data_IF_081514959621
#
_entry.id   IF_081514959621
#
_cell.length_a   1.000
_cell.length_b   1.000
_cell.length_c   1.000
_cell.angle_alpha   90.00
_cell.angle_beta   90.00
_cell.angle_gamma   90.00
#
_symmetry.space_group_name_H-M   'P 1'
#
loop_
_entity.id
_entity.type
_entity.pdbx_description
1 polymer ?
#
# COMPACT_ATOMS: atom_id res chain seq x y z
N UNK A 1 -23.17 10.37 -5.27
CA UNK A 1 -23.87 9.22 -6.10
C UNK A 1 -23.42 8.54 -7.00
N UNK A 2 -22.51 7.43 -7.06
CA UNK A 2 -21.58 6.97 -8.31
C UNK A 2 -23.72 7.13 -9.60
N UNK A 3 -22.65 7.13 -10.75
CA UNK A 3 -23.61 6.28 -11.96
C UNK A 3 -24.37 5.04 -11.68
N UNK A 4 -23.65 4.13 -10.61
CA UNK A 4 -23.95 2.57 -10.69
C UNK A 4 -25.02 2.63 -9.46
N UNK A 5 -25.95 3.38 -8.79
CA UNK A 5 -26.61 3.15 -7.31
C UNK A 5 -27.59 1.84 -7.92
N UNK A 6 -28.22 2.19 -9.36
CA UNK A 6 -29.46 1.36 -9.55
C UNK A 6 -29.03 0.00 -9.52
N UNK A 7 -27.37 -0.41 -8.77
CA UNK A 7 -26.89 -1.60 -8.71
C UNK A 7 -27.79 -2.34 -7.25
N UNK A 8 -28.09 -1.19 -6.22
CA UNK A 8 -28.44 -1.96 -4.95
C UNK A 8 -30.08 -2.17 -4.93
N UNK A 9 -31.12 -2.14 -6.42
CA UNK A 9 -32.71 -2.17 -6.19
C UNK A 9 -32.46 -3.50 -6.75
N UNK A 10 -31.47 -4.44 -7.07
CA UNK A 10 -31.52 -5.57 -7.88
C UNK A 10 -30.58 -6.23 -6.94
N UNK A 11 -30.94 -7.98 -7.00
CA UNK A 11 -30.05 -8.43 -6.16
C UNK A 11 -28.92 -9.33 -7.19
N UNK A 12 -27.63 -8.27 -7.01
CA UNK A 12 -26.75 -8.58 -7.20
C UNK A 12 -25.46 -9.18 -6.62
N UNK A 13 -25.99 -9.70 -5.82
CA UNK A 13 -24.79 -10.80 -5.14
C UNK A 13 -24.41 -12.42 -5.85
N UNK A 14 -25.39 -12.51 -6.59
CA UNK A 14 -25.57 -13.97 -7.20
C UNK A 14 -25.15 -13.62 -8.55
N UNK A 15 -24.93 -12.20 -8.97
CA UNK A 15 -23.99 -11.78 -10.41
C UNK A 15 -22.54 -11.47 -10.43
N UNK A 16 -22.13 -11.78 -9.17
CA UNK A 16 -20.51 -11.12 -8.87
C UNK A 16 -19.70 -12.62 -8.40
N UNK A 17 -19.00 -12.85 -9.22
CA UNK A 17 -17.86 -14.06 -9.07
C UNK A 17 -16.51 -13.63 -9.23
N UNK A 18 -15.26 -14.20 -8.99
CA UNK A 18 -14.04 -14.21 -8.61
C UNK A 18 -13.92 -12.70 -7.61
N UNK A 19 -12.68 -12.16 -7.92
CA UNK A 19 -12.26 -10.81 -6.87
C UNK A 19 -13.22 -9.82 -6.96
N UNK A 20 -14.56 -9.62 -7.52
CA UNK A 20 -15.48 -8.80 -7.51
C UNK A 20 -16.16 -8.72 -6.21
N UNK A 21 -16.68 -10.55 -6.13
CA UNK A 21 -17.38 -10.83 -4.94
C UNK A 21 -16.41 -10.93 -3.66
N UNK A 22 -15.75 -11.48 -3.71
CA UNK A 22 -14.42 -10.94 -2.49
C UNK A 22 -13.96 -9.77 -2.53
N UNK A 23 -13.98 -8.43 -3.07
CA UNK A 23 -14.00 -6.94 -2.87
C UNK A 23 -15.54 -6.67 -2.71
N UNK A 24 -16.38 -7.01 -2.73
CA UNK A 24 -17.99 -6.49 -2.19
C UNK A 24 -17.88 -7.38 -1.06
N UNK A 25 -17.39 -8.59 -0.56
CA UNK A 25 -18.16 -8.63 0.96
C UNK A 25 -17.13 -8.41 1.63
N UNK A 26 -15.69 -8.29 1.61
CA UNK A 26 -14.81 -7.78 2.56
C UNK A 26 -14.91 -6.26 2.83
N UNK A 27 -15.24 -5.15 1.67
CA UNK A 27 -15.72 -3.89 1.27
C UNK A 27 -16.86 -3.31 1.38
N UNK A 28 -17.88 -3.97 0.94
CA UNK A 28 -18.90 -3.66 0.60
C UNK A 28 -19.15 -3.02 -0.85
N UNK A 29 -20.64 -2.93 -0.95
CA UNK A 29 -20.97 -2.89 -2.23
C UNK A 29 -20.53 -1.55 -2.82
N UNK A 30 -20.78 -0.55 -2.03
CA UNK A 30 -20.33 1.23 -1.93
C UNK A 30 -19.09 1.01 -2.24
N UNK A 31 -17.84 0.28 -1.46
CA UNK A 31 -16.78 0.37 -2.10
C UNK A 31 -16.39 -0.57 -3.37
N UNK A 32 -17.13 -1.50 -3.62
CA UNK A 32 -16.85 -1.86 -5.30
C UNK A 32 -17.45 -1.27 -6.03
N UNK A 33 -18.64 -0.22 -6.43
CA UNK A 33 -19.17 0.70 -6.87
C UNK A 33 -18.40 1.77 -7.33
N UNK A 34 -17.69 2.44 -6.37
CA UNK A 34 -16.51 3.12 -6.26
C UNK A 34 -15.38 2.88 -7.40
N UNK A 35 -15.00 1.67 -6.82
CA UNK A 35 -13.95 1.49 -7.53
C UNK A 35 -14.09 1.21 -9.45
N UNK A 36 -15.15 0.46 -9.39
CA UNK A 36 -15.88 -0.05 -10.58
C UNK A 36 -15.72 1.63 -12.00
N UNK A 37 -16.61 2.53 -11.16
CA UNK A 37 -16.97 3.89 -11.78
C UNK A 37 -15.19 4.72 -12.33
N UNK A 38 -14.45 4.66 -11.26
CA UNK A 38 -13.26 5.06 -11.52
C UNK A 38 -12.52 4.08 -12.26
N UNK A 39 -12.38 2.95 -12.03
CA UNK A 39 -11.29 2.29 -12.41
C UNK A 39 -11.41 0.77 -13.36
N UNK A 40 -13.03 0.88 -13.63
CA UNK A 40 -13.25 -0.55 -14.06
C UNK A 40 -13.09 -0.58 -16.02
N UNK A 41 -12.32 0.32 -16.27
CA UNK A 41 -11.51 0.18 -17.91
C UNK A 41 -10.18 0.22 -17.66
N UNK A 42 -9.52 -0.20 -16.23
CA UNK A 42 -8.47 -0.26 -16.47
C UNK A 42 -7.96 -1.45 -15.60
N UNK A 43 -7.25 -2.43 -16.03
CA UNK A 43 -6.43 -3.24 -15.01
C UNK A 43 -5.76 -2.80 -13.75
N UNK A 44 -6.19 -3.14 -12.72
CA UNK A 44 -5.20 -2.66 -11.71
C UNK A 44 -4.73 -4.00 -11.29
N UNK A 45 -3.04 -3.37 -11.28
CA UNK A 45 -2.02 -4.58 -10.58
C UNK A 45 -1.50 -4.14 -9.00
N UNK A 46 -1.48 -4.87 -8.25
CA UNK A 46 -1.30 -4.51 -7.05
C UNK A 46 0.31 -4.83 -7.12
N UNK A 47 1.28 -4.06 -7.23
CA UNK A 47 3.05 -4.50 -7.04
C UNK A 47 3.29 -4.13 -5.61
N UNK A 48 4.25 -5.08 -5.22
CA UNK A 48 4.97 -4.21 -4.09
C UNK A 48 5.89 -3.26 -3.79
N UNK A 49 5.97 -2.32 -4.95
CA UNK A 49 7.12 -1.89 -5.22
C UNK A 49 6.69 -0.22 -4.30
N UNK A 50 5.26 0.19 -4.19
CA UNK A 50 4.75 1.80 -3.32
C UNK A 50 4.72 1.05 -2.28
N UNK A 51 4.36 -0.17 -2.22
CA UNK A 51 4.61 -0.65 -0.56
C UNK A 51 5.74 -0.36 0.06
N UNK A 52 6.96 -1.32 -0.64
CA UNK A 52 7.98 -1.18 0.11
C UNK A 52 8.78 0.32 0.31
N UNK A 53 8.00 1.70 -0.68
CA UNK A 53 8.26 3.07 -0.50
C UNK A 53 7.72 3.06 0.90
N UNK A 54 6.52 2.99 1.20
CA UNK A 54 5.96 3.13 2.19
C UNK A 54 6.59 2.28 3.87
N UNK A 55 7.19 1.35 3.24
CA UNK A 55 7.80 0.74 4.30
C UNK A 55 9.05 1.33 4.65
N UNK A 56 9.87 2.04 3.55
CA UNK A 56 11.26 2.59 3.85
C UNK A 56 10.65 3.85 4.04
N UNK A 57 9.86 4.50 4.42
CA UNK A 57 9.08 5.91 4.77
C UNK A 57 8.93 5.29 6.31
N UNK A 58 8.16 4.28 6.54
CA UNK A 58 7.86 4.12 7.88
C UNK A 58 9.43 3.36 8.69
N UNK A 59 10.36 2.89 8.37
CA UNK A 59 11.64 2.91 8.88
C UNK A 59 12.29 4.34 9.41
N UNK A 60 12.25 5.35 7.89
CA UNK A 60 12.62 6.46 8.73
C UNK A 60 12.18 7.53 9.34
N UNK A 61 10.64 7.00 9.85
CA UNK A 61 10.52 7.65 10.96
C UNK A 61 10.66 7.07 12.56
N UNK A 62 10.70 5.66 12.33
CA UNK A 62 10.46 5.13 13.50
C UNK A 62 12.18 4.58 13.76
N UNK A 63 13.29 5.13 13.62
CA UNK A 63 14.77 4.79 13.40
C UNK A 63 14.93 4.37 15.25
N UNK A 64 14.35 4.35 15.92
CA UNK A 64 14.79 4.44 17.75
C UNK A 64 13.98 2.76 17.41
N UNK A 65 13.18 1.88 16.75
CA UNK A 65 12.80 1.10 17.17
C UNK A 65 13.83 -0.47 16.58
N UNK A 66 13.66 -1.07 17.40
CA UNK A 66 14.39 -2.45 16.86
C UNK A 66 14.36 -2.70 15.85
N UNK A 67 15.57 -3.66 14.85
CA UNK A 67 15.81 -3.83 13.56
C UNK A 67 14.50 -5.15 13.66
N UNK A 68 14.46 -5.76 14.57
CA UNK A 68 13.54 -7.06 14.65
C UNK A 68 11.93 -6.60 14.51
N UNK A 69 11.73 -5.72 15.80
CA UNK A 69 10.38 -5.06 15.68
C UNK A 69 10.12 -4.22 14.29
N UNK A 70 10.55 -3.69 13.99
CA UNK A 70 10.33 -3.35 12.39
C UNK A 70 9.87 -4.28 11.65
N UNK A 71 10.97 -5.27 10.85
CA UNK A 71 10.98 -6.71 9.93
C UNK A 71 10.05 -7.04 10.38
N UNK A 72 9.37 -7.25 11.96
CA UNK A 72 7.89 -8.08 12.34
C UNK A 72 6.98 -6.99 11.94
N UNK A 73 6.37 -6.08 11.92
CA UNK A 73 5.40 -5.29 12.32
C UNK A 73 4.92 -4.99 10.20
N UNK A 74 6.49 -4.69 9.78
CA UNK A 74 6.32 -4.58 8.10
C UNK A 74 6.41 -5.72 7.08
N UNK A 75 6.20 -6.98 8.20
CA UNK A 75 6.50 -8.35 7.22
C UNK A 75 7.48 -7.87 6.45
N UNK A 76 8.95 -7.89 6.64
CA UNK A 76 9.62 -8.07 5.64
C UNK A 76 11.43 -8.70 6.63
N UNK A 77 11.69 -8.96 5.70
CA UNK A 77 13.50 -9.36 6.64
C UNK A 77 13.76 -8.21 7.19
N UNK A 78 15.19 -8.73 8.00
CA UNK A 78 15.72 -8.00 8.75
C UNK A 78 16.58 -6.63 8.05
N UNK A 79 16.92 -7.64 6.84
CA UNK A 79 18.12 -6.99 5.97
C UNK A 79 17.43 -6.46 5.40
N UNK A 80 16.58 -6.14 4.48
CA UNK A 80 15.84 -5.03 3.95
C UNK A 80 15.76 -4.01 5.38
N UNK A 81 15.55 -4.07 6.48
CA UNK A 81 15.38 -2.68 7.20
C UNK A 81 16.96 -2.55 7.51
N UNK A 82 17.84 -3.40 7.52
CA UNK A 82 19.26 -2.78 7.63
C UNK A 82 20.01 -2.22 6.44
N UNK A 83 19.40 -2.50 4.69
CA UNK A 83 19.49 -1.76 4.00
C UNK A 83 18.56 -0.81 3.78
N UNK A 84 17.99 -0.58 4.34
CA UNK A 84 17.23 1.13 4.46
C UNK A 84 18.19 2.06 5.55
N UNK A 85 18.43 1.54 6.57
CA UNK A 85 19.34 2.26 7.71
C UNK A 85 20.73 2.86 6.92
N UNK A 86 21.03 2.34 6.67
CA UNK A 86 22.46 2.38 5.87
C UNK A 86 22.40 3.09 4.57
N UNK A 87 21.27 3.10 3.89
CA UNK A 87 21.08 3.89 2.44
C UNK A 87 20.91 5.84 3.43
N UNK A 88 20.13 5.64 4.81
CA UNK A 88 19.50 6.80 5.03
C UNK A 88 20.69 7.48 5.64
N UNK A 89 22.02 6.70 6.09
CA UNK A 89 23.07 7.47 6.90
C UNK A 89 23.74 7.71 5.56
N UNK A 90 24.00 7.33 4.76
CA UNK A 90 24.74 7.82 2.98
C UNK A 90 24.48 8.50 2.94
N UNK A 91 22.87 9.01 3.07
CA UNK A 91 22.34 10.23 2.11
C UNK A 91 22.60 11.34 3.29
N UNK A 92 22.38 11.01 4.54
CA UNK A 92 22.73 11.91 6.04
C UNK A 92 24.08 12.51 5.33
N UNK A 93 25.42 11.72 5.82
CA UNK A 93 26.69 11.73 5.47
C UNK A 93 26.68 12.55 4.38
N UNK A 94 26.43 12.23 3.29
CA UNK A 94 26.32 12.62 2.01
C UNK A 94 26.12 14.55 1.76
N UNK A 95 24.86 14.77 2.70
CA UNK A 95 24.30 16.43 2.75
C UNK A 95 25.17 17.00 3.46
N UNK A 96 25.82 16.17 4.63
CA UNK A 96 26.84 17.08 5.66
C UNK A 96 27.97 17.63 5.06
N UNK A 97 28.59 16.59 4.00
CA UNK A 97 29.35 16.87 3.03
C UNK A 97 29.51 18.29 1.83
N UNK A 98 28.56 18.06 1.61
CA UNK A 98 28.30 19.46 0.78
C UNK A 98 28.30 20.60 1.92
N UNK A 99 27.19 20.95 2.95
CA UNK A 99 26.79 21.66 3.83
C UNK A 99 28.34 22.67 4.18
N UNK A 100 29.32 21.72 4.44
CA UNK A 100 31.07 22.08 4.90
C UNK A 100 31.59 22.87 3.75
N UNK A 101 31.20 22.77 2.55
CA UNK A 101 31.69 23.75 1.79
C UNK A 101 31.48 24.27 1.39
#
# INVERSE_FOLDING_TARGET
>A
MTGLDWIKEIDWEESLSGDLKEIAKLCGINTLLTLWENFGKTNIYFSERPLDALRRKYIIHNKDKSVKELARKLEVSEMFVYNCLQEIKLKEDTLNLFEKN
#
